data_IF_519826639109
#
_entry.id   IF_519826639109
#
_cell.length_a   1.000
_cell.length_b   1.000
_cell.length_c   1.000
_cell.angle_alpha   90.00
_cell.angle_beta   90.00
_cell.angle_gamma   90.00
#
_symmetry.space_group_name_H-M   'P 1'
#
loop_
_entity.id
_entity.type
_entity.pdbx_description
1 polymer ?
#
# COMPACT_ATOMS: atom_id res chain seq x y z
N UNK A 1 -13.61 -3.98 17.88
CA UNK A 1 -12.93 -4.94 17.42
C UNK A 1 -12.84 -4.00 16.43
N UNK A 2 -11.29 -4.06 15.91
CA UNK A 2 -10.90 -2.78 14.66
C UNK A 2 -10.18 -3.69 13.50
N UNK A 3 -10.55 -3.28 12.33
CA UNK A 3 -9.92 -4.26 11.33
C UNK A 3 -8.96 -3.28 10.64
N UNK A 4 -7.76 -3.49 10.61
CA UNK A 4 -6.38 -3.50 10.36
C UNK A 4 -6.40 -3.90 8.50
N UNK A 5 -6.40 -3.47 7.27
CA UNK A 5 -6.15 -3.68 6.18
C UNK A 5 -4.30 -3.13 5.55
N UNK A 6 -3.98 -4.73 5.44
CA UNK A 6 -2.23 -4.63 5.18
C UNK A 6 -2.88 -4.99 3.56
N UNK A 7 -2.64 -3.67 2.97
CA UNK A 7 -2.76 -4.21 1.05
C UNK A 7 -1.65 -4.31 0.33
N UNK A 8 -0.24 -4.25 1.09
CA UNK A 8 1.07 -4.90 -0.14
C UNK A 8 1.70 -5.76 0.55
N UNK A 9 2.22 -4.94 2.02
CA UNK A 9 3.79 -5.77 2.70
C UNK A 9 4.55 -5.89 1.10
N UNK A 10 5.50 -6.30 2.32
CA UNK A 10 6.94 -6.89 1.33
C UNK A 10 6.86 -7.65 0.35
N UNK A 11 5.66 -7.59 -0.77
CA UNK A 11 5.74 -8.69 -1.39
C UNK A 11 6.14 -8.14 -2.93
N UNK A 12 6.29 -8.89 -3.71
CA UNK A 12 7.09 -8.50 -4.90
C UNK A 12 5.88 -8.66 -6.09
N UNK A 13 6.03 -7.75 -7.07
CA UNK A 13 5.32 -7.44 -8.30
C UNK A 13 4.59 -9.17 -9.07
N UNK A 14 5.50 -9.74 -9.00
CA UNK A 14 4.96 -11.14 -9.99
C UNK A 14 3.99 -12.13 -8.67
N UNK A 15 3.83 -11.83 -7.35
CA UNK A 15 3.06 -12.06 -5.94
C UNK A 15 1.54 -12.02 -7.02
N UNK A 16 1.30 -11.16 -7.19
CA UNK A 16 -0.57 -10.98 -7.74
C UNK A 16 -0.66 -9.58 -8.51
N UNK A 17 -1.18 -9.74 -9.52
CA UNK A 17 -1.34 -8.69 -10.50
C UNK A 17 -2.51 -7.40 -9.70
N UNK A 18 -2.77 -7.47 -9.06
CA UNK A 18 -3.47 -6.69 -8.36
C UNK A 18 -2.97 -5.85 -6.99
N UNK A 19 -1.77 -6.66 -7.25
CA UNK A 19 -0.74 -5.96 -5.54
C UNK A 19 -0.76 -4.38 -6.01
N UNK A 20 -1.15 -3.64 -5.01
CA UNK A 20 -0.45 -1.96 -4.94
C UNK A 20 0.73 -1.78 -5.00
N UNK A 21 1.42 -1.46 -5.73
CA UNK A 21 2.74 -1.40 -5.60
C UNK A 21 3.52 0.57 -5.72
N UNK A 22 2.65 1.40 -6.82
CA UNK A 22 2.74 2.63 -6.95
C UNK A 22 1.71 3.36 -6.04
N UNK A 23 1.92 4.62 -5.85
CA UNK A 23 1.08 5.19 -4.95
C UNK A 23 -0.21 5.81 -5.08
N UNK A 24 -0.76 5.96 -6.37
CA UNK A 24 -1.97 5.69 -6.73
C UNK A 24 -2.92 4.66 -6.68
N UNK A 25 -2.46 3.49 -6.72
CA UNK A 25 -2.95 1.90 -6.65
C UNK A 25 -3.11 2.07 -5.27
N UNK A 26 -2.14 2.14 -4.59
CA UNK A 26 -2.34 2.19 -2.91
C UNK A 26 -3.53 2.99 -2.39
N UNK A 27 -3.18 4.36 -3.04
CA UNK A 27 -4.64 4.92 -2.89
C UNK A 27 -5.78 4.69 -3.00
N UNK A 28 -6.25 3.70 -4.07
CA UNK A 28 -6.98 3.75 -4.57
C UNK A 28 -7.82 2.28 -3.88
N UNK A 29 -6.45 1.42 -2.99
CA UNK A 29 -6.97 -0.11 -2.69
C UNK A 29 -7.48 0.39 -1.25
N UNK A 30 -6.39 1.40 -0.48
CA UNK A 30 -6.78 2.13 0.55
C UNK A 30 -8.09 2.56 0.91
N UNK A 31 -9.04 3.15 -0.12
CA UNK A 31 -10.26 4.09 -0.07
C UNK A 31 -10.87 3.20 -0.11
N UNK A 32 -10.80 2.01 -1.06
CA UNK A 32 -11.59 0.66 -1.03
C UNK A 32 -11.83 0.09 0.05
N UNK A 33 -10.58 -0.35 1.14
CA UNK A 33 -10.73 -0.75 2.00
C UNK A 33 -11.15 -0.34 2.80
N UNK A 34 -10.99 1.21 3.13
CA UNK A 34 -12.13 1.75 4.09
C UNK A 34 -13.71 1.82 4.18
N UNK A 35 -13.96 1.87 2.80
CA UNK A 35 -15.26 1.97 2.17
C UNK A 35 -15.49 0.56 2.41
N UNK A 36 -15.27 -0.85 3.02
CA UNK A 36 -15.19 -2.35 3.18
C UNK A 36 -15.27 -2.08 4.53
N UNK A 37 -15.03 -1.01 5.65
CA UNK A 37 -15.16 -1.24 6.66
C UNK A 37 -13.56 -1.66 7.59
N UNK A 38 -12.46 -0.98 6.69
CA UNK A 38 -11.28 -1.05 7.37
C UNK A 38 -11.00 0.16 8.29
N UNK A 39 -10.97 0.06 9.91
CA UNK A 39 -10.56 0.91 10.10
C UNK A 39 -9.00 1.33 10.50
N UNK A 40 -8.07 0.84 10.42
CA UNK A 40 -6.65 0.88 10.23
C UNK A 40 -6.29 0.64 8.53
N UNK A 41 -5.31 1.37 8.34
CA UNK A 41 -4.94 0.74 6.86
C UNK A 41 -2.73 0.34 7.34
N UNK A 42 -2.67 -0.45 6.57
CA UNK A 42 -1.08 -0.82 6.62
C UNK A 42 -0.54 -0.60 5.62
N UNK A 43 0.37 -0.30 5.33
CA UNK A 43 0.96 0.25 3.61
C UNK A 43 2.75 -0.11 3.72
N UNK A 44 3.05 -0.16 2.97
CA UNK A 44 4.81 -0.20 2.49
C UNK A 44 4.79 0.44 1.48
N UNK A 45 5.32 1.72 1.43
CA UNK A 45 5.73 2.73 1.06
C UNK A 45 6.72 2.17 -0.34
N UNK A 46 7.00 2.50 -1.33
CA UNK A 46 7.74 1.90 -2.12
C UNK A 46 8.58 3.20 -3.44
N UNK A 47 10.13 3.30 -3.34
CA UNK A 47 10.66 3.84 -4.15
C UNK A 47 10.94 3.92 -5.80
N UNK A 48 10.84 4.97 -6.51
CA UNK A 48 10.96 4.98 -8.06
C UNK A 48 11.65 3.46 -8.60
N UNK A 49 12.76 2.67 -8.03
CA UNK A 49 12.73 1.40 -7.96
C UNK A 49 12.17 0.35 -7.74
N UNK A 50 10.93 0.38 -7.29
CA UNK A 50 9.71 -0.42 -6.61
C UNK A 50 10.10 -1.41 -5.52
N UNK A 51 11.00 -0.91 -4.77
CA UNK A 51 11.60 -1.71 -3.67
C UNK A 51 10.73 -0.81 -2.32
N UNK A 52 10.90 -1.34 -1.21
CA UNK A 52 10.50 -0.75 -0.20
C UNK A 52 10.92 0.24 0.43
N UNK A 53 10.59 0.94 0.77
CA UNK A 53 11.20 2.43 0.81
C UNK A 53 10.93 3.44 2.56
N UNK A 54 11.47 3.97 3.20
CA UNK A 54 11.23 4.99 4.62
C UNK A 54 11.98 5.98 3.71
N UNK A 55 12.50 6.45 2.82
CA UNK A 55 13.13 7.41 1.91
C UNK A 55 12.09 8.46 2.22
N UNK A 56 12.24 10.11 2.62
CA UNK A 56 11.00 10.82 2.47
C UNK A 56 10.59 11.01 1.31
N UNK A 57 11.01 11.04 -0.02
CA UNK A 57 10.13 11.38 -1.24
C UNK A 57 9.40 9.90 -1.19
N UNK A 58 9.75 8.58 -1.12
CA UNK A 58 8.73 7.62 -1.06
C UNK A 58 7.56 8.00 -0.19
N UNK A 59 7.73 8.20 1.31
CA UNK A 59 7.04 8.52 2.40
C UNK A 59 5.71 9.33 1.57
N UNK A 60 5.85 11.12 1.39
CA UNK A 60 5.51 11.55 1.18
C UNK A 60 4.65 11.57 0.14
N UNK A 61 4.68 10.58 -0.80
CA UNK A 61 3.95 10.41 -2.55
C UNK A 61 3.02 9.50 -1.95
N UNK A 62 3.31 8.23 -0.92
CA UNK A 62 2.17 7.07 -0.36
C UNK A 62 1.01 7.99 0.54
#
# INVERSE_FOLDING_TARGET
MIVQACINGARTADFHPALPLDPVAVARDAAASVAAGAAELHVHARGADGQESLAPEAMDRT
#
